data_IF_399737151048
#
_entry.id   IF_399737151048
#
_cell.length_a   1.000
_cell.length_b   1.000
_cell.length_c   1.000
_cell.angle_alpha   90.00
_cell.angle_beta   90.00
_cell.angle_gamma   90.00
#
_symmetry.space_group_name_H-M   'P 1'
#
loop_
_entity.id
_entity.type
_entity.pdbx_description
1 polymer ?
#
# COMPACT_ATOMS: atom_id res chain seq x y z
N UNK A 1 -39.29 -23.33 23.86
CA UNK A 1 -37.80 -23.55 22.93
C UNK A 1 -37.42 -22.20 21.92
N UNK A 2 -37.94 -22.10 21.22
CA UNK A 2 -38.02 -21.11 20.00
C UNK A 2 -37.79 -19.53 20.41
N UNK A 3 -38.02 -19.35 21.86
CA UNK A 3 -37.87 -17.99 22.70
C UNK A 3 -36.85 -17.83 22.98
N UNK A 4 -36.20 -18.89 23.65
CA UNK A 4 -34.84 -18.89 24.06
C UNK A 4 -33.67 -19.39 22.82
N UNK A 5 -34.19 -19.72 22.02
CA UNK A 5 -33.07 -20.04 20.65
C UNK A 5 -32.86 -18.51 19.82
N UNK A 6 -34.09 -17.88 20.02
CA UNK A 6 -33.92 -15.89 19.07
C UNK A 6 -33.41 -15.29 19.97
N UNK A 7 -33.68 -15.37 21.89
CA UNK A 7 -32.37 -14.68 22.57
C UNK A 7 -30.69 -15.51 22.48
N UNK A 8 -31.17 -16.39 22.71
CA UNK A 8 -29.60 -17.20 22.34
C UNK A 8 -28.78 -16.94 20.54
N UNK A 9 -29.34 -16.54 19.56
CA UNK A 9 -29.32 -16.03 18.72
C UNK A 9 -29.02 -14.43 18.08
N UNK A 10 -29.86 -13.82 19.05
CA UNK A 10 -29.71 -12.14 19.62
C UNK A 10 -28.70 -12.26 20.35
N UNK A 11 -28.15 -12.52 21.54
CA UNK A 11 -27.13 -12.68 22.22
C UNK A 11 -25.74 -12.77 21.20
N UNK A 12 -25.38 -13.95 20.63
CA UNK A 12 -24.65 -14.49 19.76
C UNK A 12 -24.10 -13.31 19.07
N UNK A 13 -25.39 -12.88 18.73
CA UNK A 13 -25.24 -11.76 17.05
C UNK A 13 -24.43 -10.69 17.72
N UNK A 14 -24.85 -10.13 18.74
CA UNK A 14 -25.02 -8.22 19.15
C UNK A 14 -23.66 -8.63 20.19
N UNK A 15 -23.14 -9.81 20.40
CA UNK A 15 -21.63 -10.00 22.07
C UNK A 15 -20.68 -9.92 20.87
N UNK A 16 -20.59 -11.10 19.61
CA UNK A 16 -19.86 -11.20 18.98
C UNK A 16 -19.51 -10.97 17.27
N UNK A 17 -20.66 -11.51 16.84
CA UNK A 17 -20.79 -10.59 15.74
C UNK A 17 -21.05 -9.49 14.91
N UNK A 18 -21.47 -9.08 15.03
CA UNK A 18 -21.83 -7.35 14.99
C UNK A 18 -20.54 -6.81 15.35
N UNK A 19 -19.92 -6.65 16.60
CA UNK A 19 -18.07 -5.98 16.66
C UNK A 19 -17.55 -6.96 16.58
N UNK A 20 -17.46 -8.25 15.88
CA UNK A 20 -16.12 -8.31 15.30
C UNK A 20 -16.78 -8.16 13.48
N UNK A 21 -17.78 -7.92 13.13
CA UNK A 21 -17.69 -7.19 11.70
C UNK A 21 -17.62 -5.96 11.56
N UNK A 22 -18.11 -4.91 12.95
CA UNK A 22 -17.72 -3.91 12.74
C UNK A 22 -16.25 -3.15 12.54
N UNK A 23 -15.81 -4.20 13.43
CA UNK A 23 -13.96 -4.30 13.60
C UNK A 23 -13.23 -4.74 12.53
N UNK A 24 -13.72 -5.72 11.89
CA UNK A 24 -13.18 -6.07 10.50
C UNK A 24 -13.63 -5.18 9.41
N UNK A 25 -14.60 -4.20 9.12
CA UNK A 25 -14.85 -3.77 8.23
C UNK A 25 -14.48 -1.95 8.65
N UNK A 26 -14.56 -1.57 9.48
CA UNK A 26 -14.26 -0.61 9.94
C UNK A 26 -12.77 -0.24 10.53
N UNK A 27 -12.51 -1.41 11.19
CA UNK A 27 -11.02 -1.13 11.66
C UNK A 27 -11.17 -0.05 13.44
N UNK A 28 -12.65 -0.46 14.04
CA UNK A 28 -12.80 0.35 15.40
C UNK A 28 -12.03 0.13 16.27
N UNK A 29 -11.06 0.78 16.75
CA UNK A 29 -10.70 -0.28 18.07
C UNK A 29 -9.54 -0.74 17.96
N UNK A 30 -9.08 -1.17 16.39
CA UNK A 30 -8.28 -2.80 16.04
C UNK A 30 -7.05 -1.89 15.44
N UNK A 31 -5.61 -2.20 15.43
CA UNK A 31 -4.63 -2.24 14.03
C UNK A 31 -4.99 -3.38 13.19
N UNK A 32 -5.17 -3.27 12.01
CA UNK A 32 -4.75 -4.57 10.86
C UNK A 32 -4.00 -4.37 9.69
N UNK A 33 -3.96 -3.06 9.59
CA UNK A 33 -2.73 -2.65 8.60
C UNK A 33 -1.51 -1.49 9.12
N UNK A 34 -0.99 -1.37 8.71
CA UNK A 34 0.24 -0.10 9.06
C UNK A 34 0.10 0.78 7.67
N UNK A 35 0.70 2.09 7.59
CA UNK A 35 1.41 2.67 6.83
C UNK A 35 2.35 2.41 6.85
N UNK A 36 2.86 2.84 5.21
CA UNK A 36 4.42 3.24 4.99
C UNK A 36 4.39 2.59 3.91
N UNK A 37 5.63 2.62 2.87
CA UNK A 37 5.96 2.35 1.72
C UNK A 37 7.18 1.15 1.12
N UNK A 38 7.87 0.44 2.39
CA UNK A 38 8.71 -0.41 2.69
C UNK A 38 8.37 -1.93 3.26
N UNK A 39 7.60 -1.07 4.91
CA UNK A 39 7.56 -1.89 6.21
C UNK A 39 6.60 -2.91 6.20
N UNK A 40 6.56 -3.91 6.60
CA UNK A 40 5.31 -5.10 6.94
C UNK A 40 5.47 -5.65 7.92
N UNK A 41 4.67 -6.36 8.67
CA UNK A 41 4.37 -6.67 10.07
C UNK A 41 4.45 -8.08 9.79
N UNK A 42 5.65 -8.78 10.26
CA UNK A 42 5.59 -10.12 10.65
C UNK A 42 4.44 -10.47 12.25
N UNK A 43 3.27 -11.22 12.16
CA UNK A 43 3.21 -11.78 13.38
C UNK A 43 2.69 -13.47 13.68
N UNK A 44 3.09 -13.88 14.48
CA UNK A 44 3.32 -15.46 15.03
C UNK A 44 2.25 -15.38 16.09
N UNK A 45 1.30 -16.56 15.87
CA UNK A 45 0.37 -16.37 16.98
C UNK A 45 0.48 -18.17 17.52
N UNK A 46 0.02 -18.61 18.88
CA UNK A 46 -0.05 -19.56 19.31
C UNK A 46 1.27 -20.27 19.80
N UNK A 47 2.40 -19.88 19.56
CA UNK A 47 3.62 -20.14 20.49
C UNK A 47 3.77 -19.62 21.72
N UNK A 48 4.85 -19.79 22.86
CA UNK A 48 5.89 -20.33 22.08
C UNK A 48 5.99 -21.82 21.83
N UNK A 49 6.24 -22.75 20.71
CA UNK A 49 6.42 -24.12 20.61
C UNK A 49 8.27 -24.16 20.86
N UNK A 50 8.36 -25.32 21.93
CA UNK A 50 9.80 -25.61 21.77
C UNK A 50 10.69 -26.02 20.68
N UNK A 51 9.79 -26.56 20.01
CA UNK A 51 10.43 -27.23 18.69
C UNK A 51 10.70 -26.23 17.67
N UNK A 52 9.57 -25.81 17.40
CA UNK A 52 9.38 -24.27 16.00
C UNK A 52 10.12 -23.08 16.21
N UNK A 53 9.45 -22.83 17.46
CA UNK A 53 9.79 -21.20 17.64
C UNK A 53 11.19 -20.80 17.67
N UNK A 54 12.11 -22.17 18.16
CA UNK A 54 13.70 -21.32 18.27
C UNK A 54 14.05 -21.56 17.15
N UNK A 55 13.63 -22.25 15.54
CA UNK A 55 13.95 -22.06 14.55
C UNK A 55 13.37 -21.25 13.63
N UNK A 56 12.23 -20.95 14.29
CA UNK A 56 11.74 -19.53 13.75
C UNK A 56 12.39 -18.32 13.98
N UNK A 57 13.29 -17.93 15.03
CA UNK A 57 14.12 -17.21 15.94
C UNK A 57 15.58 -17.12 15.43
N UNK A 58 16.03 -17.76 14.93
CA UNK A 58 17.20 -18.45 13.85
C UNK A 58 17.12 -18.22 12.93
N UNK A 59 15.58 -18.13 11.80
CA UNK A 59 15.50 -18.32 10.76
C UNK A 59 15.05 -16.18 10.70
N UNK A 60 14.58 -15.67 11.36
CA UNK A 60 14.67 -14.25 12.05
C UNK A 60 15.38 -13.17 11.55
N UNK A 61 16.80 -13.90 12.49
CA UNK A 61 17.68 -13.55 12.81
C UNK A 61 18.41 -13.45 11.27
N UNK A 62 18.66 -14.68 10.38
CA UNK A 62 19.54 -14.70 9.99
C UNK A 62 18.97 -13.21 8.34
N UNK A 63 17.43 -12.94 8.67
CA UNK A 63 17.08 -11.81 7.34
C UNK A 63 16.88 -10.45 8.08
N UNK A 64 17.90 -10.65 9.48
CA UNK A 64 17.37 -9.09 10.06
C UNK A 64 15.64 -8.96 10.38
N UNK A 65 15.16 -9.67 10.38
CA UNK A 65 13.81 -9.57 10.58
C UNK A 65 13.05 -9.29 11.60
N UNK A 66 12.32 -8.24 12.10
CA UNK A 66 11.64 -8.26 13.48
C UNK A 66 10.74 -8.34 13.09
N UNK A 67 10.06 -9.21 14.26
CA UNK A 67 8.65 -10.12 14.13
C UNK A 67 7.67 -9.53 15.43
N UNK A 68 6.10 -9.89 15.48
CA UNK A 68 5.73 -9.56 16.76
C UNK A 68 5.03 -10.73 17.08
N UNK A 69 4.98 -11.41 18.49
CA UNK A 69 4.69 -12.80 18.57
C UNK A 69 3.65 -12.69 19.58
N UNK A 70 2.08 -13.03 19.48
CA UNK A 70 0.95 -13.17 20.40
C UNK A 70 1.15 -14.57 21.21
N UNK A 71 2.03 -14.44 22.08
CA UNK A 71 1.97 -15.90 22.87
C UNK A 71 1.07 -16.33 23.61
N UNK A 72 0.26 -17.54 23.71
CA UNK A 72 -0.27 -18.40 24.81
C UNK A 72 0.54 -18.29 26.28
N UNK A 73 0.18 -17.85 27.33
CA UNK A 73 0.37 -17.55 28.38
C UNK A 73 0.39 -18.70 29.49
N UNK A 74 -0.12 -19.91 28.86
CA UNK A 74 0.47 -21.58 29.18
C UNK A 74 1.77 -21.74 28.81
N UNK A 75 1.32 -21.84 27.34
CA UNK A 75 2.92 -22.14 26.62
C UNK A 75 4.26 -20.90 27.41
N UNK A 76 3.95 -19.86 27.65
CA UNK A 76 5.28 -19.00 27.82
C UNK A 76 5.38 -19.40 29.33
N UNK A 77 4.35 -20.05 29.77
CA UNK A 77 4.67 -20.46 31.13
C UNK A 77 5.39 -21.88 31.48
N UNK A 78 5.52 -22.34 30.27
CA UNK A 78 6.46 -24.04 30.20
C UNK A 78 7.91 -23.48 29.76
N UNK A 79 7.76 -22.38 28.73
CA UNK A 79 9.29 -22.02 28.01
C UNK A 79 9.01 -20.81 27.99
N UNK A 80 9.99 -20.37 29.40
CA UNK A 80 10.42 -18.94 29.44
C UNK A 80 11.61 -18.18 28.99
N UNK A 81 12.78 -19.53 28.49
CA UNK A 81 13.33 -19.27 28.16
C UNK A 81 13.65 -18.62 26.59
N UNK A 82 12.46 -18.98 26.03
CA UNK A 82 11.81 -19.26 24.27
C UNK A 82 11.65 -17.69 24.61
N UNK A 83 10.62 -17.42 25.61
CA UNK A 83 10.16 -15.80 26.00
C UNK A 83 11.22 -15.01 25.68
N UNK A 84 12.27 -14.93 26.72
CA UNK A 84 13.39 -14.22 27.28
C UNK A 84 13.91 -13.96 25.80
N UNK A 85 14.65 -14.72 24.91
CA UNK A 85 14.98 -15.45 23.68
C UNK A 85 14.53 -14.05 22.53
N UNK A 86 13.40 -14.46 22.92
CA UNK A 86 12.57 -12.84 21.95
C UNK A 86 12.58 -11.80 22.22
N UNK A 87 12.06 -11.86 23.31
CA UNK A 87 12.43 -10.41 23.70
C UNK A 87 13.93 -9.64 23.90
N UNK A 88 15.15 -10.42 23.94
CA UNK A 88 16.47 -10.02 23.70
C UNK A 88 17.20 -10.15 22.34
N UNK A 89 16.65 -10.80 21.37
CA UNK A 89 16.75 -10.39 20.01
C UNK A 89 16.03 -9.16 19.09
N UNK A 90 15.11 -8.68 20.48
CA UNK A 90 14.20 -7.50 20.00
C UNK A 90 12.87 -7.70 19.32
N UNK A 91 12.35 -8.94 19.26
CA UNK A 91 10.47 -8.62 19.05
C UNK A 91 9.67 -8.18 20.00
N UNK A 92 8.63 -8.02 18.86
CA UNK A 92 7.68 -7.97 20.15
C UNK A 92 6.75 -8.44 20.77
N UNK A 93 6.60 -8.64 21.92
CA UNK A 93 5.81 -9.76 22.55
C UNK A 93 4.33 -9.29 23.17
N UNK A 94 3.35 -9.99 22.10
CA UNK A 94 1.70 -9.68 22.33
C UNK A 94 1.16 -11.10 22.84
N UNK A 95 0.03 -10.63 23.37
CA UNK A 95 -0.75 -11.47 24.37
C UNK A 95 -1.76 -12.44 23.54
N UNK A 96 -2.01 -13.48 23.73
CA UNK A 96 -2.75 -14.81 23.04
C UNK A 96 -4.02 -14.96 23.95
N UNK A 97 -4.39 -14.99 24.92
CA UNK A 97 -5.10 -15.32 26.42
C UNK A 97 -3.56 -16.07 27.10
N UNK A 98 -4.19 -16.38 27.86
CA UNK A 98 -3.58 -17.96 28.83
C UNK A 98 -3.64 -18.95 28.17
N UNK A 99 -5.00 -19.17 27.74
CA UNK A 99 -5.55 -20.91 27.03
C UNK A 99 -5.72 -20.39 25.51
N UNK A 100 -6.15 -21.43 24.84
CA UNK A 100 -6.34 -20.78 23.37
C UNK A 100 -7.32 -21.60 23.33
N UNK A 101 -8.48 -20.77 23.75
CA UNK A 101 -10.05 -20.49 23.98
C UNK A 101 -10.43 -19.34 23.28
N UNK A 102 -11.68 -19.65 22.39
CA UNK A 102 -12.29 -18.60 22.11
C UNK A 102 -12.89 -17.83 22.94
N UNK A 103 -12.98 -16.33 22.55
CA UNK A 103 -13.22 -15.24 23.50
C UNK A 103 -15.30 -15.61 23.39
N UNK A 104 -15.78 -16.05 22.11
CA UNK A 104 -17.31 -16.11 21.97
C UNK A 104 -17.76 -17.25 23.43
N UNK A 105 -16.84 -17.69 23.78
CA UNK A 105 -17.47 -19.17 25.14
C UNK A 105 -17.00 -18.57 26.34
N UNK A 106 -16.21 -17.07 26.37
CA UNK A 106 -15.39 -17.04 27.24
C UNK A 106 -16.66 -15.43 28.30
N UNK A 107 -16.42 -15.45 29.75
CA UNK A 107 -17.32 -14.23 29.96
C UNK A 107 -16.16 -13.08 30.11
N UNK A 108 -16.55 -11.92 30.21
CA UNK A 108 -15.51 -10.90 29.97
C UNK A 108 -15.06 -10.94 30.80
N UNK A 109 -14.90 -11.04 32.64
CA UNK A 109 -14.06 -11.27 33.71
C UNK A 109 -12.89 -12.44 33.15
N UNK A 110 -13.19 -13.39 32.65
CA UNK A 110 -12.44 -14.80 32.28
C UNK A 110 -11.85 -13.84 31.14
N UNK A 111 -12.05 -13.36 29.90
CA UNK A 111 -11.25 -12.69 29.07
C UNK A 111 -9.72 -12.03 30.07
N UNK A 112 -10.30 -10.80 30.76
CA UNK A 112 -9.42 -10.41 31.75
C UNK A 112 -8.76 -11.07 32.33
N UNK A 113 -9.49 -11.99 33.16
CA UNK A 113 -7.85 -12.74 34.34
C UNK A 113 -7.16 -13.57 32.73
N UNK A 114 -7.57 -14.02 31.64
CA UNK A 114 -6.50 -14.55 30.82
C UNK A 114 -5.34 -13.55 30.66
N UNK A 115 -6.26 -12.37 30.06
CA UNK A 115 -5.13 -11.14 29.44
C UNK A 115 -3.82 -11.09 30.58
N UNK A 116 -4.23 -10.72 31.88
CA UNK A 116 -3.49 -10.03 32.91
C UNK A 116 -2.78 -11.01 33.25
N UNK A 117 -3.07 -12.65 33.57
CA UNK A 117 -1.87 -12.95 34.25
C UNK A 117 -0.87 -13.54 32.78
N UNK A 118 -1.41 -13.98 31.28
CA UNK A 118 0.06 -13.68 30.63
C UNK A 118 0.50 -12.61 30.85
N UNK A 119 0.48 -11.12 30.98
CA UNK A 119 1.10 -10.26 31.32
C UNK A 119 2.12 -10.40 31.88
N UNK A 120 1.31 -10.63 33.01
CA UNK A 120 2.21 -10.90 34.36
C UNK A 120 3.22 -11.84 34.36
N UNK A 121 3.08 -13.11 33.37
CA UNK A 121 4.43 -13.81 32.95
C UNK A 121 5.31 -13.41 32.37
N UNK A 122 4.53 -12.34 30.91
CA UNK A 122 5.81 -12.17 30.10
C UNK A 122 6.61 -10.77 30.98
N UNK A 123 5.90 -10.35 31.79
CA UNK A 123 6.50 -8.82 32.57
C UNK A 123 7.52 -9.64 33.62
N UNK A 124 7.37 -10.71 34.60
CA UNK A 124 8.14 -11.25 35.17
C UNK A 124 9.71 -12.33 34.03
N UNK A 125 9.49 -12.48 33.44
CA UNK A 125 10.01 -12.90 32.08
C UNK A 125 11.08 -11.79 31.46
N UNK A 126 10.59 -10.86 31.04
CA UNK A 126 11.15 -9.69 30.48
C UNK A 126 11.34 -8.62 31.22
N UNK A 127 10.38 -8.44 32.34
CA UNK A 127 11.08 -6.91 32.87
C UNK A 127 10.18 -6.19 32.11
N UNK A 128 8.98 -5.93 31.14
CA UNK A 128 8.10 -5.18 30.24
C UNK A 128 6.75 -5.98 30.19
N UNK A 129 5.83 -5.02 30.48
CA UNK A 129 4.44 -5.08 30.40
C UNK A 129 3.83 -5.22 28.67
N UNK A 130 3.23 -6.16 28.32
CA UNK A 130 2.92 -6.24 27.03
C UNK A 130 1.57 -5.54 26.54
N UNK A 131 1.71 -4.40 26.19
CA UNK A 131 0.42 -3.42 25.52
C UNK A 131 -0.01 -4.20 24.37
N UNK A 132 -0.18 -4.85 23.92
CA UNK A 132 -0.91 -5.49 22.60
C UNK A 132 -1.42 -7.02 22.52
N UNK A 133 -2.45 -7.32 22.10
CA UNK A 133 -3.35 -8.52 22.06
C UNK A 133 -4.14 -8.55 21.19
N UNK A 134 -3.78 -10.31 20.82
CA UNK A 134 -4.92 -10.78 19.64
C UNK A 134 -5.52 -11.48 20.66
N UNK A 135 -7.43 -11.56 20.17
CA UNK A 135 -8.07 -12.62 20.28
C UNK A 135 -7.89 -13.61 20.21
N UNK A 136 -7.99 -15.03 20.32
CA UNK A 136 -7.58 -16.28 19.64
C UNK A 136 -9.14 -15.96 18.53
N UNK A 137 -8.38 -16.82 17.37
CA UNK A 137 -9.40 -16.91 16.26
C UNK A 137 -9.81 -15.37 15.99
N UNK A 138 -9.47 -14.42 16.20
CA UNK A 138 -9.63 -12.78 16.20
C UNK A 138 -11.24 -12.57 15.95
N UNK A 139 -11.76 -13.26 16.74
CA UNK A 139 -12.73 -13.19 17.80
C UNK A 139 -13.30 -12.43 18.68
N UNK A 140 -13.66 -11.09 18.52
CA UNK A 140 -13.58 -9.88 18.96
C UNK A 140 -15.13 -9.59 19.76
N UNK A 141 -15.20 -9.42 21.28
CA UNK A 141 -16.51 -9.33 21.62
C UNK A 141 -17.24 -7.68 22.16
N UNK A 142 -18.24 -7.45 22.66
CA UNK A 142 -18.42 -6.17 22.99
C UNK A 142 -17.40 -5.73 24.04
N UNK A 143 -17.28 -6.62 24.63
CA UNK A 143 -16.35 -6.25 25.99
C UNK A 143 -14.56 -5.88 25.81
N UNK A 144 -14.04 -6.63 24.44
CA UNK A 144 -13.17 -6.03 24.00
C UNK A 144 -13.13 -4.35 23.66
N UNK A 145 -14.37 -4.25 23.57
CA UNK A 145 -14.31 -2.28 22.99
C UNK A 145 -14.95 -1.69 24.26
N UNK A 146 -15.10 -1.94 25.83
CA UNK A 146 -15.47 -1.40 26.77
C UNK A 146 -13.60 -0.76 26.84
N UNK A 147 -14.07 0.81 27.55
CA UNK A 147 -13.56 1.28 27.67
C UNK A 147 -12.39 1.27 28.87
N UNK A 148 -12.39 0.54 29.20
CA UNK A 148 -11.14 -0.23 30.25
C UNK A 148 -10.25 -0.84 30.08
N UNK A 149 -9.15 -0.56 29.44
CA UNK A 149 -8.10 -1.60 29.10
C UNK A 149 -7.08 -0.55 28.32
N UNK A 150 -5.63 -1.30 29.07
CA UNK A 150 -4.26 -0.96 28.89
C UNK A 150 -3.83 -1.67 27.75
N UNK A 151 -4.37 -2.39 26.76
CA UNK A 151 -4.09 -3.33 25.80
C UNK A 151 -4.50 -2.88 24.35
N UNK A 152 -3.80 -2.80 23.31
CA UNK A 152 -4.20 -2.32 21.56
C UNK A 152 -4.43 -3.33 21.14
N UNK A 153 -5.84 -3.44 20.41
CA UNK A 153 -6.09 -4.88 19.97
C UNK A 153 -5.72 -5.36 18.24
N UNK A 154 -4.69 -5.84 18.03
CA UNK A 154 -4.07 -6.43 17.19
C UNK A 154 -4.77 -7.54 16.22
N UNK A 155 -5.14 -7.08 14.71
CA UNK A 155 -5.67 -8.05 14.20
C UNK A 155 -4.37 -8.43 12.92
N UNK A 156 -5.17 -8.79 11.21
CA UNK A 156 -4.13 -8.46 10.51
C UNK A 156 -5.03 -8.23 9.29
N UNK A 157 -4.03 -8.08 7.87
CA UNK A 157 -4.43 -7.78 7.01
C UNK A 157 -4.72 -9.07 5.79
N UNK A 158 -3.84 -9.91 6.06
CA UNK A 158 -3.88 -11.26 5.44
C UNK A 158 -3.67 -12.57 6.16
N UNK A 159 -4.02 -13.82 6.18
CA UNK A 159 -3.94 -14.57 6.39
C UNK A 159 -4.04 -16.05 5.43
N UNK A 160 -3.43 -17.38 5.96
CA UNK A 160 -3.24 -17.95 4.89
C UNK A 160 -3.53 -19.23 4.84
N UNK A 161 -3.79 -19.69 6.32
CA UNK A 161 -3.85 -21.41 6.64
C UNK A 161 -2.98 -21.78 6.80
N UNK A 162 -1.67 -21.43 7.26
CA UNK A 162 -0.42 -22.08 7.37
C UNK A 162 -0.12 -22.74 8.74
N UNK A 163 -1.43 -23.36 9.42
CA UNK A 163 -2.02 -24.57 10.26
C UNK A 163 -2.31 -25.48 9.60
N UNK A 164 -2.28 -25.67 8.67
CA UNK A 164 -2.92 -26.59 7.58
C UNK A 164 -1.54 -27.66 6.96
N UNK A 165 -1.38 -28.67 7.38
CA UNK A 165 -0.17 -29.44 6.67
C UNK A 165 -0.95 -29.54 5.25
N UNK A 166 -1.76 -30.05 4.73
CA UNK A 166 -2.27 -30.11 3.38
C UNK A 166 -2.38 -28.73 2.25
N UNK A 167 -1.85 -27.43 3.37
CA UNK A 167 -1.60 -26.42 2.26
C UNK A 167 0.03 -26.71 1.81
N UNK A 168 0.44 -27.09 2.13
CA UNK A 168 2.06 -27.52 2.06
C UNK A 168 2.95 -25.98 1.24
N UNK A 169 4.34 -25.83 1.96
CA UNK A 169 5.10 -24.83 1.62
C UNK A 169 4.84 -23.96 0.57
N UNK A 170 4.73 -25.18 -0.91
CA UNK A 170 5.14 -24.21 -2.00
C UNK A 170 3.61 -23.13 -2.44
N UNK A 171 2.40 -23.65 -2.11
CA UNK A 171 1.37 -23.42 -2.30
C UNK A 171 0.92 -21.70 -1.06
N UNK A 172 2.04 -21.93 0.46
CA UNK A 172 1.94 -21.27 1.46
C UNK A 172 2.67 -19.95 0.66
N UNK A 173 3.79 -20.07 -0.02
CA UNK A 173 4.81 -19.35 -0.49
C UNK A 173 3.80 -18.49 -2.02
N UNK A 174 2.81 -18.95 -2.26
CA UNK A 174 2.66 -18.24 -3.36
C UNK A 174 1.93 -17.24 -2.34
N UNK A 175 0.81 -17.92 -1.51
CA UNK A 175 0.02 -16.87 -1.20
C UNK A 175 0.85 -15.70 -0.16
N UNK A 176 2.08 -16.22 0.20
CA UNK A 176 2.76 -14.64 1.30
C UNK A 176 3.04 -14.50 0.16
N UNK A 177 3.86 -14.76 -1.08
CA UNK A 177 4.51 -13.72 -1.93
C UNK A 177 3.01 -12.33 -2.59
N UNK A 178 2.09 -12.99 -2.39
CA UNK A 178 0.86 -12.60 -3.26
C UNK A 178 0.56 -11.49 -2.53
N UNK A 179 0.76 -11.50 -1.15
CA UNK A 179 0.30 -10.37 -0.45
C UNK A 179 1.42 -9.74 0.53
N UNK A 180 2.87 -9.89 0.04
CA UNK A 180 3.49 -9.45 0.51
C UNK A 180 3.64 -7.62 0.00
N UNK A 181 3.41 -6.79 0.48
CA UNK A 181 3.92 -5.54 0.46
C UNK A 181 3.50 -4.35 1.70
N UNK A 182 3.73 -3.40 1.09
CA UNK A 182 3.78 -2.10 2.10
C UNK A 182 2.64 -2.04 3.15
N UNK A 183 2.76 -1.84 4.08
CA UNK A 183 1.69 -1.75 5.58
C UNK A 183 1.35 -3.25 5.86
N UNK A 184 1.24 -4.08 5.16
CA UNK A 184 0.62 -5.64 5.43
C UNK A 184 0.97 -6.37 6.50
N UNK A 185 -0.13 -6.59 7.29
CA UNK A 185 0.39 -7.39 8.52
C UNK A 185 0.27 -8.88 8.40
N UNK A 186 0.91 -9.62 8.58
CA UNK A 186 1.03 -11.00 7.78
C UNK A 186 0.66 -11.55 9.15
N UNK A 187 -0.38 -12.71 9.32
CA UNK A 187 -0.61 -13.94 10.86
C UNK A 187 -0.07 -14.60 10.27
N UNK A 188 0.98 -15.35 10.75
CA UNK A 188 1.43 -16.93 10.84
C UNK A 188 1.28 -17.47 12.39
N UNK A 189 1.70 -19.07 12.22
CA UNK A 189 1.74 -19.36 13.55
C UNK A 189 3.03 -20.56 13.73
N UNK A 190 3.68 -20.35 14.98
CA UNK A 190 4.70 -21.35 15.17
C UNK A 190 4.62 -22.31 16.05
N UNK A 191 2.94 -22.36 15.74
CA UNK A 191 3.16 -23.84 16.84
C UNK A 191 2.05 -24.93 16.42
N UNK A 192 2.21 -26.09 16.42
CA UNK A 192 1.13 -26.94 15.71
C UNK A 192 0.43 -27.47 16.48
N UNK A 193 -0.08 -27.62 18.15
CA UNK A 193 -0.41 -27.96 18.91
C UNK A 193 -1.70 -27.87 19.64
N UNK A 194 -2.09 -26.27 19.25
CA UNK A 194 -3.37 -25.44 19.55
C UNK A 194 -4.58 -26.37 18.86
N UNK A 195 -6.00 -25.95 19.43
CA UNK A 195 -6.94 -26.57 19.00
C UNK A 195 -7.06 -26.18 16.98
N UNK A 196 -6.92 -27.18 15.75
CA UNK A 196 -7.45 -26.84 14.90
C UNK A 196 -6.05 -26.70 14.14
N UNK A 197 -4.64 -26.77 14.70
CA UNK A 197 -3.16 -26.14 14.09
C UNK A 197 -3.26 -27.85 13.48
N UNK A 198 -2.75 -28.68 12.80
CA UNK A 198 -1.99 -30.01 12.17
C UNK A 198 -0.66 -29.54 12.97
N UNK A 199 0.40 -31.18 13.42
CA UNK A 199 1.62 -31.02 14.13
C UNK A 199 2.22 -30.02 13.33
N UNK A 200 2.79 -30.84 11.92
CA UNK A 200 4.15 -30.88 11.07
C UNK A 200 3.58 -29.11 10.25
N UNK A 201 2.36 -28.69 10.91
CA UNK A 201 2.52 -27.32 9.85
C UNK A 201 3.73 -26.03 10.09
N UNK A 202 3.54 -25.68 11.24
CA UNK A 202 4.73 -24.70 11.32
C UNK A 202 6.30 -25.09 10.81
N UNK A 203 6.32 -26.57 10.00
CA UNK A 203 7.52 -26.71 9.15
C UNK A 203 7.29 -25.98 7.93
N UNK A 204 6.21 -26.74 7.74
CA UNK A 204 6.13 -25.85 5.99
C UNK A 204 5.70 -24.31 6.22
N UNK A 205 5.12 -23.42 7.10
CA UNK A 205 5.35 -22.25 7.38
C UNK A 205 6.70 -21.48 7.02
N UNK A 206 7.47 -22.50 7.98
CA UNK A 206 9.09 -21.78 8.33
C UNK A 206 9.98 -22.48 6.58
N UNK A 207 9.59 -22.93 5.42
CA UNK A 207 10.13 -23.19 4.64
C UNK A 207 9.48 -22.22 3.79
N UNK A 208 8.25 -22.14 3.91
CA UNK A 208 8.05 -20.80 2.62
C UNK A 208 7.73 -18.89 3.57
N UNK A 209 8.30 -19.20 4.71
CA UNK A 209 8.53 -17.59 5.26
C UNK A 209 10.00 -17.36 4.40
N UNK A 210 11.05 -18.11 4.80
CA UNK A 210 12.45 -17.79 3.91
C UNK A 210 12.24 -17.90 2.98
N UNK A 211 11.75 -18.54 2.07
CA UNK A 211 11.17 -17.79 0.74
C UNK A 211 10.98 -16.66 0.22
N UNK A 212 9.51 -16.18 1.07
CA UNK A 212 8.84 -14.94 1.05
C UNK A 212 9.96 -14.26 1.62
N UNK A 213 11.16 -14.05 2.77
CA UNK A 213 11.93 -13.29 3.33
C UNK A 213 12.82 -12.98 2.17
N UNK A 214 13.77 -13.61 1.36
CA UNK A 214 14.12 -13.55 0.25
C UNK A 214 13.56 -12.71 -0.77
N UNK A 215 12.31 -13.00 -1.02
CA UNK A 215 11.62 -12.62 -2.29
C UNK A 215 11.43 -10.79 -1.59
N UNK A 216 11.54 -10.43 0.07
CA UNK A 216 11.08 -9.12 0.51
C UNK A 216 12.44 -8.42 0.84
N UNK A 217 13.49 -8.60 0.99
CA UNK A 217 14.80 -8.33 0.51
C UNK A 217 14.78 -7.69 -0.80
N UNK A 218 14.87 -8.75 -1.88
CA UNK A 218 14.58 -8.47 -3.70
C UNK A 218 14.11 -7.43 -3.69
N UNK A 219 12.72 -7.07 -3.03
CA UNK A 219 11.62 -6.69 -3.59
C UNK A 219 12.08 -4.95 -2.53
N UNK A 220 12.96 -4.57 -1.45
CA UNK A 220 13.64 -3.58 -0.74
C UNK A 220 12.35 -3.28 0.27
N UNK A 221 11.65 -4.45 0.80
CA UNK A 221 10.70 -4.82 1.96
C UNK A 221 11.16 -4.81 3.26
N UNK A 222 10.85 -4.32 4.07
CA UNK A 222 11.42 -4.75 5.99
C UNK A 222 10.33 -4.87 6.74
N UNK A 223 10.55 -6.06 7.18
CA UNK A 223 9.96 -7.00 8.65
C UNK A 223 9.94 -5.84 10.24
N UNK A 224 9.04 -5.17 10.15
CA UNK A 224 9.01 -4.25 11.15
C UNK A 224 8.25 -4.87 12.53
N UNK A 225 8.17 -4.08 13.72
CA UNK A 225 7.38 -4.56 15.23
C UNK A 225 6.36 -3.85 14.38
N UNK A 226 4.59 -4.66 15.01
CA UNK A 226 3.30 -3.38 14.86
C UNK A 226 3.34 -2.54 15.59
N UNK A 227 4.30 -1.86 16.82
CA UNK A 227 4.39 -0.69 17.73
C UNK A 227 4.79 0.07 16.82
N UNK A 228 5.96 0.12 15.76
CA UNK A 228 6.31 0.92 15.15
C UNK A 228 5.33 1.22 14.00
N UNK A 229 4.71 0.10 13.34
CA UNK A 229 4.00 0.18 12.28
C UNK A 229 2.54 1.20 12.86
N UNK A 230 1.95 1.03 14.54
CA UNK A 230 1.13 2.05 14.90
C UNK A 230 1.82 3.64 15.31
N UNK A 231 2.69 3.37 16.06
CA UNK A 231 3.52 4.47 15.65
C UNK A 231 3.42 5.55 14.31
N UNK A 232 3.62 5.11 13.27
CA UNK A 232 3.61 5.11 12.31
C UNK A 232 2.52 5.78 11.65
N UNK A 233 1.39 5.15 11.96
CA UNK A 233 0.22 5.59 11.93
C UNK A 233 -0.11 6.58 12.82
N UNK A 234 0.03 6.68 14.07
CA UNK A 234 -0.33 7.42 14.69
C UNK A 234 0.04 9.64 14.69
N UNK A 235 1.43 8.99 14.04
CA UNK A 235 2.39 10.38 13.29
C UNK A 235 1.36 10.56 12.34
N UNK A 236 0.86 10.07 11.31
CA UNK A 236 0.09 10.69 10.20
C UNK A 236 -0.90 11.78 10.32
N UNK A 237 -0.43 12.38 9.71
CA UNK A 237 -1.09 13.76 9.43
C UNK A 237 -2.80 13.65 8.95
N UNK A 238 -3.21 12.46 8.62
CA UNK A 238 -4.75 11.83 8.60
C UNK A 238 -5.51 11.26 9.61
N UNK A 239 -4.86 10.90 10.58
CA UNK A 239 -5.66 10.53 12.33
C UNK A 239 -6.04 11.60 12.72
N UNK A 240 -5.60 12.82 12.55
CA UNK A 240 -5.82 14.21 13.20
C UNK A 240 -6.90 15.01 12.34
N UNK A 241 -7.17 14.61 11.59
CA UNK A 241 -8.18 14.53 10.29
C UNK A 241 -9.84 14.83 11.39
N UNK A 242 -10.52 15.69 11.08
CA UNK A 242 -12.52 15.37 11.62
C UNK A 242 -12.66 13.85 10.91
N UNK A 243 -13.84 13.22 11.49
CA UNK A 243 -14.16 12.18 11.19
C UNK A 243 -14.88 12.12 9.36
N UNK A 244 -15.15 13.19 9.12
CA UNK A 244 -15.99 13.63 8.17
C UNK A 244 -14.89 13.78 6.60
N UNK A 245 -13.50 14.76 6.91
CA UNK A 245 -12.60 14.77 6.37
C UNK A 245 -11.79 13.51 5.69
N UNK A 246 -11.55 12.42 6.40
CA UNK A 246 -11.03 10.95 7.00
C UNK A 246 -12.05 10.02 5.89
N UNK A 247 -13.15 10.11 6.09
CA UNK A 247 -14.03 9.39 5.18
C UNK A 247 -13.84 10.21 3.68
N UNK A 248 -13.95 11.53 3.53
CA UNK A 248 -13.55 11.95 2.12
C UNK A 248 -12.14 11.80 1.82
N UNK A 249 -10.86 11.76 2.28
CA UNK A 249 -10.03 11.57 1.96
C UNK A 249 -10.17 9.82 1.68
N UNK A 250 -10.51 8.84 2.27
CA UNK A 250 -10.84 7.23 2.14
C UNK A 250 -11.24 7.35 1.00
N UNK A 251 -12.39 8.09 1.07
CA UNK A 251 -13.15 7.63 -0.88
C UNK A 251 -12.35 7.97 -1.72
N UNK A 252 -11.61 8.83 -1.71
CA UNK A 252 -10.49 9.81 -2.71
C UNK A 252 -9.19 8.82 -2.95
N UNK A 253 -8.65 8.05 -1.75
CA UNK A 253 -7.94 7.09 -2.13
C UNK A 253 -8.24 5.98 -2.76
N UNK A 254 -9.47 5.35 -2.40
CA UNK A 254 -9.90 4.56 -2.95
C UNK A 254 -10.86 4.29 -4.30
N UNK A 255 -10.89 5.78 -5.13
CA UNK A 255 -11.12 6.14 -6.37
C UNK A 255 -9.63 5.86 -6.69
N UNK A 256 -8.72 6.43 -6.38
CA UNK A 256 -7.08 6.86 -7.15
C UNK A 256 -6.99 4.97 -7.50
N UNK A 257 -7.19 3.54 -6.32
CA UNK A 257 -7.23 2.49 -6.97
C UNK A 257 -7.37 1.83 -7.48
N UNK A 258 -9.04 2.09 -7.72
CA UNK A 258 -10.00 1.71 -8.79
C UNK A 258 -9.30 2.19 -10.26
N UNK A 259 -9.04 3.97 -10.46
CA UNK A 259 -8.59 4.55 -11.54
C UNK A 259 -7.28 4.28 -12.07
N UNK A 260 -6.17 3.69 -10.82
CA UNK A 260 -5.20 3.12 -11.33
C UNK A 260 -5.56 1.17 -12.02
N UNK A 261 -6.16 1.00 -11.17
CA UNK A 261 -6.57 -0.51 -12.16
C UNK A 261 -7.30 -0.49 -13.28
N UNK A 262 -8.17 0.56 -13.86
CA UNK A 262 -8.98 0.90 -14.42
C UNK A 262 -8.40 1.24 -15.82
N UNK A 263 -7.21 2.19 -15.72
CA UNK A 263 -6.63 2.78 -16.74
C UNK A 263 -5.36 2.29 -17.07
N UNK A 264 -4.44 1.17 -15.85
CA UNK A 264 -3.53 0.50 -16.00
C UNK A 264 -2.06 1.53 -16.54
N UNK A 265 -2.41 2.42 -15.27
CA UNK A 265 -1.29 3.89 -14.76
C UNK A 265 -0.14 2.72 -14.37
N UNK A 266 0.88 3.57 -15.04
CA UNK A 266 2.69 2.89 -14.63
C UNK A 266 3.01 3.75 -13.92
N UNK A 267 4.09 3.50 -12.98
CA UNK A 267 4.69 3.78 -11.76
C UNK A 267 6.08 4.35 -12.23
N UNK A 268 6.67 5.92 -12.70
CA UNK A 268 7.99 6.08 -12.77
C UNK A 268 9.01 5.12 -11.94
N UNK A 269 8.66 5.20 -10.50
CA UNK A 269 9.57 5.06 -9.46
C UNK A 269 8.65 3.92 -8.46
N UNK A 270 9.05 2.82 -8.91
CA UNK A 270 8.61 1.45 -7.46
C UNK A 270 8.96 1.92 -6.03
N UNK A 271 10.06 2.34 -6.13
CA UNK A 271 10.59 2.80 -4.76
C UNK A 271 10.25 4.03 -4.12
N UNK A 272 9.91 5.00 -4.67
CA UNK A 272 9.19 6.36 -4.49
C UNK A 272 7.97 6.46 -5.51
N UNK A 273 6.92 6.49 -5.39
CA UNK A 273 5.84 6.21 -6.39
C UNK A 273 5.13 7.67 -6.63
N UNK A 274 5.85 8.92 -7.11
CA UNK A 274 5.23 10.05 -6.68
C UNK A 274 4.26 10.30 -8.13
N UNK A 275 5.15 10.17 -9.50
CA UNK A 275 4.76 10.68 -10.49
C UNK A 275 4.40 9.40 -11.08
N UNK A 276 3.01 9.01 -11.77
CA UNK A 276 2.28 7.81 -13.07
C UNK A 276 2.36 8.34 -13.82
N UNK A 277 2.13 7.45 -15.02
CA UNK A 277 2.24 7.54 -16.13
C UNK A 277 1.39 6.79 -16.76
N UNK A 278 0.54 7.22 -18.08
CA UNK A 278 0.19 6.16 -19.00
C UNK A 278 0.01 6.47 -20.44
N UNK A 279 0.04 5.66 -21.50
CA UNK A 279 -0.12 6.19 -22.94
C UNK A 279 -1.65 6.53 -23.69
N UNK A 280 -2.18 7.24 -23.99
CA UNK A 280 -3.15 7.71 -24.91
C UNK A 280 -3.46 8.40 -25.86
N UNK A 281 -4.15 8.48 -26.42
CA UNK A 281 -4.77 9.49 -27.71
C UNK A 281 -4.85 11.02 -27.29
N UNK A 282 -4.56 11.62 -27.99
CA UNK A 282 -5.29 12.93 -27.54
C UNK A 282 -6.07 13.40 -28.32
N UNK A 283 -7.22 14.30 -27.50
CA UNK A 283 -8.54 13.76 -27.44
C UNK A 283 -9.06 15.67 -27.72
N UNK A 284 -7.51 16.53 -27.45
CA UNK A 284 -7.88 18.48 -27.80
C UNK A 284 -7.86 18.55 -29.29
N UNK A 285 -8.34 20.09 -29.54
CA UNK A 285 -8.06 20.43 -30.25
C UNK A 285 -6.96 20.32 -30.94
N UNK A 286 -5.93 20.88 -32.22
CA UNK A 286 -4.75 20.67 -32.57
C UNK A 286 -3.89 22.43 -31.30
N UNK A 287 -2.98 21.66 -31.24
CA UNK A 287 -2.08 23.24 -30.49
C UNK A 287 -0.69 22.90 -31.13
N UNK A 288 -0.52 23.63 -31.63
CA UNK A 288 1.31 24.17 -31.64
C UNK A 288 2.05 24.43 -30.49
N UNK A 289 3.02 23.79 -30.38
CA UNK A 289 3.68 23.55 -29.54
C UNK A 289 5.35 24.87 -29.78
N UNK A 290 5.56 25.25 -28.80
CA UNK A 290 7.23 26.33 -28.78
C UNK A 290 8.23 25.68 -29.48
N UNK A 291 7.96 24.43 -29.55
CA UNK A 291 9.53 23.66 -30.47
C UNK A 291 8.64 23.80 -32.03
N UNK A 292 7.46 24.66 -32.58
CA UNK A 292 7.27 24.44 -33.87
C UNK A 292 6.37 22.92 -34.38
N UNK A 293 6.44 21.92 -33.31
CA UNK A 293 5.65 20.76 -33.23
C UNK A 293 4.07 20.94 -33.30
N UNK A 294 3.56 20.38 -33.84
CA UNK A 294 1.75 20.42 -33.62
C UNK A 294 1.31 19.30 -33.39
N UNK A 295 0.52 19.31 -32.52
CA UNK A 295 -0.41 18.10 -31.14
C UNK A 295 -1.70 18.20 -31.74
N UNK A 296 -2.22 17.15 -32.96
CA UNK A 296 -3.38 17.28 -33.23
C UNK A 296 -4.12 16.02 -32.49
N UNK A 297 -5.27 16.28 -32.39
CA UNK A 297 -6.38 15.14 -32.20
C UNK A 297 -5.72 13.56 -32.78
N UNK A 298 -5.82 12.31 -32.01
CA UNK A 298 -5.22 11.57 -32.54
C UNK A 298 -4.14 10.62 -32.19
N UNK A 299 -2.78 11.86 -31.74
CA UNK A 299 -1.47 11.50 -31.68
C UNK A 299 -1.52 11.02 -30.51
N UNK A 300 -0.27 10.66 -30.30
CA UNK A 300 0.16 9.50 -29.16
C UNK A 300 0.66 10.48 -28.16
N UNK A 301 0.14 10.62 -26.51
CA UNK A 301 0.69 11.45 -25.29
C UNK A 301 0.91 10.30 -24.26
N UNK A 302 2.02 10.87 -23.37
CA UNK A 302 1.91 10.48 -22.39
C UNK A 302 1.54 11.20 -21.24
N UNK A 303 0.18 11.02 -20.43
CA UNK A 303 -0.05 11.53 -19.71
C UNK A 303 0.29 10.96 -18.16
N UNK A 304 0.59 12.01 -17.13
CA UNK A 304 1.16 12.49 -16.41
C UNK A 304 -0.04 12.32 -14.96
N UNK A 305 0.22 11.64 -13.84
CA UNK A 305 -0.78 11.88 -13.08
C UNK A 305 0.28 11.80 -11.49
N UNK A 306 0.11 12.61 -10.70
CA UNK A 306 0.63 12.44 -9.51
C UNK A 306 -0.12 11.70 -8.36
N UNK A 307 0.73 10.79 -8.13
CA UNK A 307 0.19 10.24 -6.53
C UNK A 307 -0.49 10.80 -5.63
N UNK A 308 -1.99 10.59 -5.42
CA UNK A 308 -2.69 11.31 -4.64
C UNK A 308 -2.34 11.43 -2.77
N UNK A 309 -2.19 10.16 -2.60
CA UNK A 309 -1.68 10.08 -1.02
C UNK A 309 0.01 10.82 -0.99
N UNK A 310 0.97 10.77 -1.70
CA UNK A 310 1.78 11.24 -2.23
C UNK A 310 1.93 13.24 -2.13
N UNK A 311 0.62 13.27 -2.86
CA UNK A 311 -0.15 15.05 -3.11
C UNK A 311 -0.06 15.21 -1.78
N UNK A 312 -1.20 14.27 -1.03
CA UNK A 312 -1.66 14.53 0.06
C UNK A 312 -0.56 15.09 1.63
N UNK A 313 -0.02 13.82 1.79
CA UNK A 313 1.07 14.21 2.63
C UNK A 313 2.27 15.45 2.49
N UNK A 314 2.55 15.66 1.74
CA UNK A 314 2.85 16.91 0.89
C UNK A 314 1.98 17.92 1.57
N UNK A 315 0.55 18.19 0.97
CA UNK A 315 0.12 19.12 1.62
C UNK A 315 0.01 19.92 2.81
N UNK A 316 -0.24 18.38 3.54
CA UNK A 316 -0.62 18.20 5.17
C UNK A 316 0.76 18.74 5.81
N UNK A 317 1.85 18.29 5.44
CA UNK A 317 3.38 18.67 5.84
C UNK A 317 3.77 20.24 5.32
N UNK A 318 3.05 20.75 4.48
CA UNK A 318 3.31 22.42 4.11
C UNK A 318 2.29 23.37 5.00
N UNK A 319 3.49 23.98 5.09
CA UNK A 319 2.62 25.33 6.00
C UNK A 319 1.98 26.63 5.19
N UNK A 320 2.42 26.73 4.18
CA UNK A 320 2.18 27.54 2.66
C UNK A 320 1.73 26.67 1.25
N UNK A 321 1.00 27.37 0.94
CA UNK A 321 0.87 27.00 -1.14
C UNK A 321 2.45 27.00 -1.54
N UNK A 322 2.61 28.36 -1.08
CA UNK A 322 4.91 28.40 -1.52
C UNK A 322 5.48 27.19 -1.38
N UNK A 323 5.12 26.48 0.28
CA UNK A 323 5.97 25.29 0.44
C UNK A 323 5.77 24.44 -0.29
N UNK A 324 3.92 24.28 -0.33
CA UNK A 324 3.78 22.88 -1.13
C UNK A 324 4.61 22.92 -2.75
N UNK A 325 4.27 23.91 -3.43
CA UNK A 325 5.13 24.37 -4.49
C UNK A 325 6.89 23.96 -4.38
N UNK A 326 7.37 24.38 -3.95
CA UNK A 326 8.44 23.77 -4.12
C UNK A 326 8.82 22.73 -3.80
N UNK A 327 8.11 21.96 -2.77
CA UNK A 327 8.37 20.44 -2.80
C UNK A 327 7.59 20.05 -3.78
N UNK A 328 6.41 20.04 -4.88
CA UNK A 328 6.57 19.45 -5.79
C UNK A 328 7.56 19.59 -7.22
N UNK A 329 7.89 20.82 -6.91
CA UNK A 329 9.20 21.35 -8.20
C UNK A 329 9.93 20.64 -7.97
N UNK A 330 10.69 20.23 -6.62
CA UNK A 330 11.95 19.24 -6.24
C UNK A 330 11.74 18.00 -6.47
N UNK A 331 10.39 17.50 -6.41
CA UNK A 331 9.94 16.38 -6.83
C UNK A 331 9.82 15.91 -8.14
N UNK A 332 9.10 16.72 -9.00
CA UNK A 332 9.48 16.85 -10.26
C UNK A 332 11.12 16.89 -11.42
N UNK A 333 12.19 17.70 -10.30
CA UNK A 333 13.33 17.76 -10.47
C UNK A 333 14.16 16.63 -10.59
N UNK A 334 13.41 15.50 -9.23
CA UNK A 334 13.51 14.14 -9.16
C UNK A 334 12.93 12.75 -10.60
N UNK A 335 11.61 13.00 -10.84
CA UNK A 335 10.69 11.73 -11.66
C UNK A 335 10.89 12.48 -12.70
N UNK A 336 11.64 13.62 -13.71
CA UNK A 336 11.04 13.49 -15.29
C UNK A 336 12.45 13.24 -15.40
N UNK A 337 13.65 13.09 -15.18
CA UNK A 337 14.73 12.34 -15.29
C UNK A 337 14.32 11.04 -15.78
N UNK A 338 13.46 10.23 -14.32
CA UNK A 338 13.60 8.86 -14.55
C UNK A 338 12.71 8.49 -15.52
N UNK A 339 11.91 9.03 -16.19
CA UNK A 339 10.58 9.03 -17.01
C UNK A 339 11.93 9.50 -18.43
N UNK A 340 12.50 10.37 -18.19
CA UNK A 340 13.13 10.39 -19.74
C UNK A 340 14.41 9.03 -19.83
N UNK A 341 14.59 8.51 -19.17
CA UNK A 341 15.51 7.01 -19.63
C UNK A 341 14.22 6.17 -19.91
N UNK A 342 13.06 6.12 -19.30
CA UNK A 342 12.22 5.41 -19.55
C UNK A 342 11.29 5.56 -21.02
N UNK A 343 11.01 6.62 -21.62
CA UNK A 343 10.75 6.98 -23.11
C UNK A 343 11.96 6.16 -23.90
N UNK A 344 13.30 6.83 -23.32
CA UNK A 344 14.75 6.37 -24.14
C UNK A 344 14.31 4.18 -24.06
N UNK A 345 14.01 3.92 -23.37
CA UNK A 345 14.31 2.26 -23.04
C UNK A 345 12.88 1.63 -23.88
N UNK A 346 11.60 2.76 -23.95
CA UNK A 346 10.69 2.26 -24.21
C UNK A 346 9.90 2.83 -25.95
N UNK A 347 9.87 1.92 -26.78
CA UNK A 347 9.57 2.17 -28.64
C UNK A 347 8.21 2.93 -28.58
N UNK A 348 7.51 2.28 -27.57
CA UNK A 348 5.77 3.00 -27.91
C UNK A 348 5.38 4.54 -26.94
N UNK A 349 6.77 4.44 -26.08
CA UNK A 349 6.49 5.60 -25.64
C UNK A 349 7.46 6.88 -26.25
N UNK A 350 8.32 6.71 -26.68
CA UNK A 350 8.96 7.46 -27.78
C UNK A 350 8.19 7.85 -29.06
N UNK A 351 7.45 6.69 -28.90
CA UNK A 351 6.31 7.67 -30.32
C UNK A 351 5.50 8.64 -30.12
N UNK A 352 5.07 9.00 -28.15
CA UNK A 352 4.44 9.74 -28.00
C UNK A 352 5.05 11.31 -28.06
N UNK A 353 4.21 12.60 -28.49
CA UNK A 353 4.76 13.92 -28.98
C UNK A 353 4.90 14.67 -28.22
N UNK A 354 3.98 14.69 -27.09
CA UNK A 354 4.14 15.38 -25.60
C UNK A 354 4.21 14.75 -24.78
N UNK A 355 4.64 14.92 -23.85
CA UNK A 355 3.74 15.03 -21.92
C UNK A 355 2.72 16.05 -22.31
N UNK A 356 1.38 14.91 -21.67
CA UNK A 356 0.10 15.81 -21.41
C UNK A 356 -0.09 15.86 -19.78
N UNK A 357 -0.92 16.98 -19.47
CA UNK A 357 -1.34 16.53 -17.94
C UNK A 357 -2.76 17.78 -18.06
N UNK A 358 -3.56 17.71 -16.73
CA UNK A 358 -4.14 18.68 -16.50
C UNK A 358 -4.00 18.87 -14.52
N UNK A 359 -4.01 20.28 -14.60
CA UNK A 359 -3.06 20.64 -12.96
C UNK A 359 -4.25 21.75 -12.60
N UNK A 360 -4.43 22.05 -11.38
CA UNK A 360 -4.87 23.21 -11.22
C UNK A 360 -3.74 24.19 -10.22
N UNK A 361 -2.41 23.73 -10.59
CA UNK A 361 -1.37 24.93 -9.89
C UNK A 361 -0.60 25.44 -11.32
N UNK A 362 -1.44 26.24 -11.56
CA UNK A 362 -0.96 27.70 -12.67
C UNK A 362 0.05 28.41 -13.10
N UNK A 363 1.51 27.84 -11.64
CA UNK A 363 2.28 28.35 -11.41
C UNK A 363 3.56 27.30 -11.35
N UNK A 364 4.73 27.58 -12.03
CA UNK A 364 5.50 26.48 -11.35
C UNK A 364 5.64 25.39 -13.07
N UNK A 365 4.17 24.91 -13.87
CA UNK A 365 4.69 23.82 -14.40
C UNK A 365 6.11 24.66 -16.20
N UNK A 366 5.61 25.69 -16.06
CA UNK A 366 6.76 26.69 -16.85
C UNK A 366 8.19 26.24 -16.59
N UNK A 367 8.51 26.60 -15.34
CA UNK A 367 10.09 25.92 -14.82
C UNK A 367 10.59 25.00 -15.56
N UNK A 368 10.02 23.80 -16.04
CA UNK A 368 9.97 22.47 -16.70
C UNK A 368 10.52 22.75 -17.83
N UNK A 369 9.29 23.48 -18.40
CA UNK A 369 9.55 23.52 -20.32
C UNK A 369 8.29 23.15 -20.31
N UNK A 370 7.13 23.14 -19.38
CA UNK A 370 5.31 22.94 -19.71
C UNK A 370 5.13 24.12 -20.17
N UNK A 371 3.92 23.95 -21.68
CA UNK A 371 3.11 25.17 -21.71
C UNK A 371 2.45 25.13 -21.31
N UNK A 372 1.17 26.28 -20.08
CA UNK A 372 0.42 26.53 -19.50
C UNK A 372 -0.92 26.45 -20.78
N UNK A 373 -2.17 25.39 -21.36
CA UNK A 373 -3.11 26.26 -21.75
C UNK A 373 -4.76 26.15 -21.22
N UNK A 374 -5.54 26.92 -22.04
CA UNK A 374 -7.13 26.89 -20.77
C UNK A 374 -7.30 25.30 -21.62
N UNK A 375 -8.18 24.59 -20.70
CA UNK A 375 -9.20 23.20 -20.58
C UNK A 375 -10.24 24.17 -20.94
N UNK A 376 -10.12 23.16 -22.71
CA UNK A 376 -11.72 23.56 -23.59
C UNK A 376 -12.94 23.38 -22.28
N UNK A 377 -13.95 24.43 -22.87
CA UNK A 377 -15.11 24.65 -22.25
C UNK A 377 -16.27 23.28 -21.86
N UNK A 378 -16.74 22.61 -21.25
CA UNK A 378 -17.58 21.67 -21.65
C UNK A 378 -17.97 20.51 -20.30
N UNK A 379 -18.35 19.30 -20.44
CA UNK A 379 -18.15 18.50 -19.44
C UNK A 379 -17.43 17.88 -18.93
N UNK A 380 -16.48 17.53 -19.69
CA UNK A 380 -14.86 17.61 -19.19
C UNK A 380 -14.12 18.42 -17.94
N UNK A 381 -14.56 19.92 -19.04
CA UNK A 381 -13.63 21.30 -17.83
C UNK A 381 -14.15 21.32 -16.92
N UNK A 382 -15.57 21.00 -16.35
CA UNK A 382 -16.63 21.36 -15.31
C UNK A 382 -16.44 20.02 -14.03
N UNK A 383 -16.71 18.42 -14.57
CA UNK A 383 -16.06 17.27 -13.92
C UNK A 383 -14.81 17.56 -13.18
N UNK A 384 -13.70 17.53 -14.12
CA UNK A 384 -12.53 18.59 -13.88
C UNK A 384 -12.17 19.30 -12.51
N UNK A 385 -13.16 20.21 -12.84
CA UNK A 385 -12.94 21.74 -11.90
C UNK A 385 -13.71 21.34 -10.75
N UNK A 386 -14.79 20.33 -10.66
CA UNK A 386 -15.23 19.58 -9.38
C UNK A 386 -14.37 18.94 -8.58
N UNK A 387 -14.07 18.00 -9.27
CA UNK A 387 -13.09 17.06 -8.88
C UNK A 387 -11.86 18.27 -7.75
N UNK A 388 -11.39 18.26 -8.92
CA UNK A 388 -9.58 19.48 -8.60
C UNK A 388 -10.37 20.33 -7.20
N UNK A 389 -11.39 20.91 -7.22
CA UNK A 389 -11.60 21.10 -5.74
C UNK A 389 -11.91 20.59 -4.93
N UNK A 390 -12.25 19.63 -5.06
CA UNK A 390 -12.67 18.70 -4.01
C UNK A 390 -11.20 18.13 -3.66
N UNK A 391 -10.33 17.90 -4.39
CA UNK A 391 -8.98 17.81 -4.24
C UNK A 391 -8.52 18.36 -3.31
N UNK A 392 -8.98 20.00 -3.46
CA UNK A 392 -8.10 20.65 -2.91
C UNK A 392 -8.55 21.26 -1.45
N UNK A 393 -9.95 21.27 -1.14
CA UNK A 393 -10.23 21.09 0.38
C UNK A 393 -9.28 19.93 0.98
N UNK A 394 -8.94 18.77 0.55
CA UNK A 394 -8.29 17.78 1.07
C UNK A 394 -7.01 17.76 1.27
N UNK A 395 -6.38 18.44 0.66
CA UNK A 395 -5.00 18.44 0.65
C UNK A 395 -4.26 19.67 1.10
N UNK A 396 -4.80 21.01 1.25
CA UNK A 396 -4.57 21.89 2.71
C UNK A 396 -5.06 21.77 4.04
N UNK A 397 -4.55 22.51 4.80
CA UNK A 397 -5.50 22.26 5.94
C UNK A 397 -6.24 23.30 6.15
N UNK A 398 -6.37 24.51 5.29
CA UNK A 398 -6.52 25.71 5.31
C UNK A 398 -8.06 25.48 4.00
N UNK A 399 -7.80 24.60 3.57
CA UNK A 399 -8.51 24.25 1.76
C UNK A 399 -10.34 24.83 1.68
N UNK A 400 -10.48 24.59 2.82
CA UNK A 400 -12.07 25.21 2.42
C UNK A 400 -12.54 26.58 2.51
N UNK A 401 -11.58 27.13 3.24
CA UNK A 401 -11.93 28.69 3.19
C UNK A 401 -11.20 29.27 2.38
N UNK A 402 -10.23 29.29 1.87
CA UNK A 402 -9.65 29.34 0.46
C UNK A 402 -10.00 29.33 -0.71
N UNK A 403 -10.74 27.91 -0.91
CA UNK A 403 -11.80 27.98 -2.30
C UNK A 403 -12.73 28.96 -2.32
N UNK A 404 -12.96 29.73 -0.96
CA UNK A 404 -14.17 30.70 -0.70
C UNK A 404 -13.43 32.11 -1.03
N UNK A 405 -12.15 32.55 -0.67
CA UNK A 405 -11.31 33.47 -1.29
C UNK A 405 -10.49 33.66 -2.55
N UNK A 406 -10.37 32.52 -2.81
CA UNK A 406 -9.77 32.77 -4.29
C UNK A 406 -9.82 31.71 -5.59
N UNK A 407 -11.58 31.70 -5.39
CA UNK A 407 -11.87 30.41 -6.24
C UNK A 407 -11.68 30.40 -7.67
N UNK A 408 -10.97 31.94 -8.10
CA UNK A 408 -11.00 32.57 -9.59
C UNK A 408 -9.38 32.49 -9.93
N UNK A 409 -8.64 32.00 -9.03
CA UNK A 409 -7.24 31.35 -9.59
C UNK A 409 -7.06 29.84 -9.56
N UNK A 410 -8.13 29.13 -9.38
CA UNK A 410 -8.40 27.75 -9.46
C UNK A 410 -9.15 27.21 -10.40
N UNK A 411 -8.26 27.85 -11.69
CA UNK A 411 -9.02 27.33 -12.87
C UNK A 411 -7.96 25.70 -13.28
N UNK A 412 -8.79 24.89 -13.64
CA UNK A 412 -7.64 23.75 -13.99
C UNK A 412 -7.07 24.04 -15.28
N UNK A 413 -5.95 24.22 -15.60
CA UNK A 413 -5.19 24.30 -16.74
C UNK A 413 -4.72 22.77 -17.32
N UNK A 414 -4.92 22.87 -18.99
CA UNK A 414 -3.84 21.53 -19.51
C UNK A 414 -2.74 21.69 -19.49
N UNK A 415 -1.43 21.30 -19.11
CA UNK A 415 -0.33 21.25 -19.33
C UNK A 415 0.27 20.03 -20.26
N UNK A 416 1.39 20.60 -21.34
CA UNK A 416 1.95 20.54 -22.26
C UNK A 416 3.51 20.65 -22.64
N UNK A 417 4.17 19.41 -22.71
CA UNK A 417 5.58 19.54 -23.16
C UNK A 417 6.02 19.00 -24.10
N UNK A 418 6.77 18.67 -25.03
CA UNK A 418 6.94 17.60 -26.46
C UNK A 418 8.05 16.91 -25.64
N UNK A 419 8.24 15.84 -26.00
CA UNK A 419 8.65 14.46 -25.88
C UNK A 419 10.40 14.66 -26.26
N UNK A 420 10.49 15.54 -27.19
CA UNK A 420 11.52 16.14 -27.87
C UNK A 420 12.41 17.49 -26.52
N UNK A 421 11.76 17.87 -26.60
CA UNK A 421 11.76 18.94 -25.62
C UNK A 421 12.72 18.27 -24.20
N UNK A 422 12.15 17.61 -23.12
CA UNK A 422 12.64 16.90 -21.89
C UNK A 422 13.57 15.90 -22.29
N UNK A 423 13.26 15.70 -23.67
CA UNK A 423 15.03 14.62 -23.96
C UNK A 423 16.16 15.34 -24.22
N UNK A 424 16.13 16.68 -25.05
CA UNK A 424 16.68 17.55 -25.01
C UNK A 424 17.51 17.98 -23.77
N UNK A 425 16.33 18.92 -22.96
CA UNK A 425 16.60 19.27 -21.72
C UNK A 425 17.85 18.19 -20.83
N UNK A 426 17.79 16.88 -20.97
CA UNK A 426 18.14 15.73 -19.89
C UNK A 426 19.13 15.19 -21.31
N UNK A 427 19.39 16.17 -21.91
CA UNK A 427 20.48 15.49 -22.94
C UNK A 427 20.85 14.17 -23.37
N UNK A 428 19.82 13.65 -24.24
CA UNK A 428 19.02 12.28 -24.60
C UNK A 428 18.59 12.23 -25.70
N UNK A 429 18.73 11.00 -26.69
CA UNK A 429 18.37 10.53 -27.77
C UNK A 429 17.45 9.71 -27.58
N UNK A 430 16.77 9.58 -28.60
CA UNK A 430 15.21 8.77 -28.68
C UNK A 430 15.74 7.37 -29.06
N UNK A 431 15.49 6.15 -28.63
CA UNK A 431 15.44 5.00 -29.58
C UNK A 431 15.63 4.96 -30.92
N UNK A 432 17.06 4.58 -31.36
CA UNK A 432 16.89 4.17 -32.83
C UNK A 432 15.47 3.32 -33.35
N UNK A 433 14.72 3.60 -34.26
CA UNK A 433 13.94 2.91 -34.95
C UNK A 433 14.99 2.47 -35.77
N UNK A 434 15.48 0.95 -36.01
CA UNK A 434 15.77 0.43 -37.47
C UNK A 434 14.47 0.16 -38.13
N UNK A 435 13.85 1.51 -39.03
CA UNK A 435 12.95 1.40 -39.94
C UNK A 435 13.61 1.67 -41.12
N UNK A 436 14.82 1.89 -41.68
CA UNK A 436 15.74 2.29 -42.99
C UNK A 436 16.24 0.64 -43.34
N UNK A 437 16.34 -0.45 -42.93
CA UNK A 437 16.49 -1.81 -44.08
C UNK A 437 15.44 -2.20 -44.44
N UNK A 438 14.34 -2.10 -43.82
CA UNK A 438 13.03 -3.06 -44.90
C UNK A 438 13.13 -2.49 -46.26
N UNK A 439 13.20 -0.92 -46.26
CA UNK A 439 13.05 0.21 -47.91
C UNK A 439 14.32 -0.05 -48.79
N UNK A 440 15.37 -0.22 -48.15
CA UNK A 440 17.00 -0.47 -48.57
C UNK A 440 17.04 -2.46 -49.64
N UNK A 441 16.57 -2.50 -48.75
CA UNK A 441 16.33 -4.49 -48.91
C UNK A 441 15.10 -4.24 -50.13
N UNK A 442 14.22 -3.72 -49.67
CA UNK A 442 13.06 -3.94 -51.20
C UNK A 442 13.47 -3.22 -52.24
N UNK A 443 14.08 -2.03 -51.90
CA UNK A 443 14.25 -1.34 -53.57
C UNK A 443 15.70 -1.78 -54.29
N UNK A 444 16.51 -2.56 -53.80
CA UNK A 444 17.66 -3.42 -53.77
C UNK A 444 17.09 -4.68 -54.35
N UNK A 445 15.97 -5.26 -54.11
CA UNK A 445 15.38 -6.54 -54.29
C UNK A 445 14.50 -5.95 -55.69
N UNK A 446 13.54 -5.23 -55.94
CA UNK A 446 13.08 -4.53 -57.16
C UNK A 446 13.76 -4.28 -58.17
N UNK A 447 15.48 -3.79 -57.57
CA UNK A 447 16.24 -3.16 -58.98
C UNK A 447 17.19 -4.23 -59.26
N UNK A 448 16.96 -5.54 -59.11
CA UNK A 448 17.82 -6.46 -59.29
C UNK A 448 17.48 -7.78 -60.29
N UNK A 449 16.18 -7.38 -60.06
CA UNK A 449 15.71 -8.29 -61.37
C UNK A 449 14.34 -7.92 -61.64
N UNK A 450 14.34 -7.38 -63.35
CA UNK A 450 13.17 -6.83 -64.12
C UNK A 450 13.00 -8.33 -64.94
N UNK A 451 11.54 -8.72 -64.19
CA UNK A 451 11.13 -9.93 -65.27
C UNK A 451 11.55 -11.56 -65.21
N UNK A 452 10.29 -12.07 -64.14
CA UNK A 452 10.36 -13.36 -64.39
C UNK A 452 8.50 -13.43 -63.95
N UNK A 453 7.82 -13.69 -64.54
CA UNK A 453 6.12 -13.80 -64.27
C UNK A 453 6.13 -15.09 -64.10
N UNK A 454 4.91 -15.78 -62.87
CA UNK A 454 4.38 -17.27 -62.52
C UNK A 454 5.20 -18.58 -62.74
N UNK A 455 4.11 -19.24 -61.52
CA UNK A 455 3.77 -20.13 -61.12
C UNK A 455 4.28 -21.29 -59.96
N UNK A 456 3.22 -21.14 -59.78
CA UNK A 456 2.18 -21.63 -59.00
C UNK A 456 1.12 -21.43 -57.31
#
# INVERSE_FOLDING_TARGET
MQTLLLWLFYISTFYAFIPGMISRLFGYRVFRKGIGRTDYGLTFDDGPDPHYTPLLLDLLKRYDAKATFFVVGSHAEQHPEIIKRMHDEGHLIGIHNYVHKTNWLMRPATVRKQIDRTDEIIFSITGERSTYYRPPWGIVNLFDFSKRRQVQIVLWSAMFGDWKEKLGAEKLTEKLIAKLGPGEVLLLHDCGTTIGADPNAPEHMLIALERMLAEAERRGLHSVRIDEMIKAVQRSPITHLSFGKRLLVGLWLGWEKLFQLLFQIKTISQEDPFLHYRLRKYQGRTVHMDNGETLSKGDKVIELHFDNRQLFELGVHSRSTAQLAIRLIRRMEKDLPVLAERICGDVELAEAKALYGVSMINRGPEKFGFIVLDLPSGLFASSTKFYLSILMSVIHPSGGARLKERSDQLVPKMILMPVSQLLDQMNRQLPHKHVERVHEEERTLEAELPGATVVH
#
